data_IF_364353669127
#
_entry.id   IF_364353669127
#
_cell.length_a   1.000
_cell.length_b   1.000
_cell.length_c   1.000
_cell.angle_alpha   90.00
_cell.angle_beta   90.00
_cell.angle_gamma   90.00
#
_symmetry.space_group_name_H-M   'P 1'
#
loop_
_entity.id
_entity.type
_entity.pdbx_description
1 polymer ?
#
# COMPACT_ATOMS: atom_id res chain seq x y z
N UNK A 1 -8.59 -8.29 -12.55
CA UNK A 1 -8.04 -6.94 -13.62
C UNK A 1 -8.11 -5.77 -12.60
N UNK A 2 -8.26 -5.59 -12.13
CA UNK A 2 -8.18 -4.43 -11.34
C UNK A 2 -6.67 -4.10 -10.30
N UNK A 3 -6.39 -5.31 -9.92
CA UNK A 3 -5.23 -5.29 -9.48
C UNK A 3 -3.84 -5.13 -10.62
N UNK A 4 -4.29 -5.48 -11.62
CA UNK A 4 -3.32 -5.55 -12.83
C UNK A 4 -1.72 -4.51 -12.79
N UNK A 5 -2.63 -3.60 -12.43
CA UNK A 5 -1.38 -2.15 -12.10
C UNK A 5 -0.26 -2.37 -11.34
N UNK A 6 -0.85 -2.62 -10.25
CA UNK A 6 0.06 -3.41 -9.15
C UNK A 6 0.99 -4.43 -9.21
N UNK A 7 0.66 -5.10 -10.50
CA UNK A 7 1.71 -6.51 -10.65
C UNK A 7 2.27 -5.95 -11.73
N UNK A 8 1.47 -5.39 -12.81
CA UNK A 8 2.60 -5.50 -13.94
C UNK A 8 2.80 -4.12 -14.41
N UNK A 9 2.67 -3.09 -14.08
CA UNK A 9 2.50 -1.84 -14.03
C UNK A 9 4.08 -1.43 -14.32
N UNK A 10 4.59 -0.08 -14.65
CA UNK A 10 5.73 0.65 -14.67
C UNK A 10 5.90 0.71 -12.95
N UNK A 11 7.04 1.25 -12.56
CA UNK A 11 7.42 1.73 -11.42
C UNK A 11 5.99 3.12 -11.52
N UNK A 12 6.41 4.04 -12.03
CA UNK A 12 5.53 5.18 -12.27
C UNK A 12 3.69 4.62 -12.32
N UNK A 13 3.50 3.42 -12.91
CA UNK A 13 1.90 3.30 -12.83
C UNK A 13 1.74 2.55 -11.83
N UNK A 14 2.40 1.83 -10.93
CA UNK A 14 2.08 1.47 -9.69
C UNK A 14 2.12 2.67 -8.35
N UNK A 15 3.10 3.21 -8.77
CA UNK A 15 2.79 4.24 -7.94
C UNK A 15 1.51 5.33 -7.51
N UNK A 16 1.01 5.37 -9.02
CA UNK A 16 0.00 6.23 -9.19
C UNK A 16 -1.07 5.40 -8.81
N UNK A 17 -1.10 4.09 -9.22
CA UNK A 17 -2.29 3.46 -8.37
C UNK A 17 -2.50 3.54 -7.14
N UNK A 18 -1.27 3.09 -6.44
CA UNK A 18 -1.07 3.20 -4.85
C UNK A 18 -2.21 4.41 -4.59
N UNK A 19 -1.51 5.46 -5.02
CA UNK A 19 -2.46 7.09 -4.85
C UNK A 19 -3.58 7.08 -4.89
N UNK A 20 -4.22 6.54 -6.30
CA UNK A 20 -5.38 6.26 -6.06
C UNK A 20 -6.11 5.37 -5.20
N UNK A 21 -5.75 4.61 -4.41
CA UNK A 21 -6.12 4.11 -3.64
C UNK A 21 -5.87 4.32 -2.45
N UNK A 22 -5.29 5.02 -2.28
CA UNK A 22 -4.65 5.62 -0.67
C UNK A 22 -5.94 6.54 -0.61
N UNK A 23 -6.47 7.21 -1.81
CA UNK A 23 -7.46 8.63 -1.45
C UNK A 23 -8.43 8.05 -1.79
N UNK A 24 -9.26 6.43 -2.13
CA UNK A 24 -10.40 5.82 -2.18
C UNK A 24 -10.48 5.35 -0.75
N UNK A 25 -9.25 4.73 0.01
CA UNK A 25 -9.56 4.27 1.52
C UNK A 25 -9.58 5.85 2.34
N UNK A 26 -10.05 6.20 1.97
CA UNK A 26 -9.77 7.81 2.28
C UNK A 26 -11.60 7.89 3.04
N UNK A 27 -12.35 7.28 1.64
CA UNK A 27 -13.57 7.11 1.63
C UNK A 27 -14.29 5.71 2.28
N UNK A 28 -16.04 5.89 2.48
CA UNK A 28 -16.15 4.62 3.45
C UNK A 28 -16.94 4.03 2.15
N UNK A 29 -16.69 4.00 1.15
CA UNK A 29 -17.54 3.21 0.20
C UNK A 29 -16.01 2.57 -0.89
N UNK A 30 -15.57 3.60 -1.17
CA UNK A 30 -13.95 3.15 -1.20
C UNK A 30 -13.49 2.16 -1.07
N UNK A 31 -13.04 2.36 0.60
CA UNK A 31 -12.51 1.29 1.45
C UNK A 31 -13.12 -0.17 1.65
N UNK A 32 -14.63 -0.23 1.77
CA UNK A 32 -15.19 -1.34 1.42
C UNK A 32 -14.94 -1.87 0.28
N UNK A 33 -14.78 -1.41 -0.85
CA UNK A 33 -14.69 -1.75 -1.91
C UNK A 33 -13.10 -2.24 -2.11
N UNK A 34 -12.53 -1.93 -1.61
CA UNK A 34 -10.53 -2.16 -1.70
C UNK A 34 -10.60 -3.13 -0.77
N UNK A 35 -10.98 -3.23 0.41
CA UNK A 35 -10.67 -4.39 1.90
C UNK A 35 -11.67 -5.70 1.38
N UNK A 36 -12.62 -5.95 0.73
CA UNK A 36 -13.35 -6.77 -0.09
C UNK A 36 -12.67 -7.22 -1.19
N UNK A 37 -11.33 -6.92 -2.06
CA UNK A 37 -10.65 -6.79 -3.09
C UNK A 37 -9.18 -8.13 -2.26
N UNK A 38 -9.30 -8.99 -2.74
CA UNK A 38 -8.00 -9.45 -2.15
C UNK A 38 -6.76 -9.25 -2.78
N UNK A 39 -6.96 -9.46 -4.16
CA UNK A 39 -6.30 -8.74 -5.49
C UNK A 39 -5.65 -7.59 -5.62
N UNK A 40 -6.57 -6.49 -4.70
CA UNK A 40 -5.80 -5.21 -4.28
C UNK A 40 -5.26 -5.58 -3.63
N UNK A 41 -5.44 -6.03 -2.55
CA UNK A 41 -4.81 -6.03 -0.94
C UNK A 41 -3.37 -6.52 -1.23
N UNK A 42 -3.39 -7.84 -1.88
CA UNK A 42 -2.13 -8.52 -2.29
C UNK A 42 -1.18 -7.78 -3.06
N UNK A 43 -2.00 -6.81 -3.86
CA UNK A 43 -1.08 -6.29 -4.86
C UNK A 43 -0.51 -4.59 -3.91
N UNK A 44 -0.69 -4.18 -3.19
CA UNK A 44 -0.76 -3.29 -2.22
C UNK A 44 0.65 -4.09 -1.65
N UNK A 45 0.30 -5.50 -0.61
CA UNK A 45 1.63 -5.88 -0.14
C UNK A 45 3.04 -6.12 -1.35
N UNK A 46 2.74 -6.87 -2.66
CA UNK A 46 3.76 -6.51 -3.17
C UNK A 46 4.64 -4.90 -3.57
N UNK A 47 3.44 -4.21 -3.49
CA UNK A 47 4.05 -2.82 -3.76
C UNK A 47 5.17 -2.38 -2.43
N UNK A 48 4.18 -3.22 -0.98
CA UNK A 48 5.46 -2.59 -0.13
C UNK A 48 7.04 -3.11 0.19
N UNK A 49 7.04 -4.05 -0.44
CA UNK A 49 8.85 -4.47 -0.65
C UNK A 49 9.20 -3.70 -2.23
N UNK A 50 8.43 -3.40 -2.93
CA UNK A 50 8.97 -2.52 -4.05
C UNK A 50 9.99 -1.12 -3.42
N UNK A 51 9.57 -0.84 -2.01
CA UNK A 51 9.86 0.34 -1.50
C UNK A 51 9.80 2.00 -1.81
N UNK A 52 10.22 2.48 -1.60
CA UNK A 52 10.24 4.19 -1.88
C UNK A 52 8.82 4.74 -2.05
N UNK A 53 8.44 5.93 -3.08
CA UNK A 53 7.40 6.15 -3.05
C UNK A 53 5.95 5.21 -3.24
N UNK A 54 6.25 4.26 -3.78
CA UNK A 54 4.97 3.42 -4.12
C UNK A 54 5.12 2.36 -2.88
N UNK A 55 5.91 1.83 -2.08
CA UNK A 55 5.55 1.38 -1.18
C UNK A 55 4.99 2.20 -0.17
N UNK A 56 5.48 3.66 0.93
CA UNK A 56 4.84 4.26 0.80
C UNK A 56 3.66 4.88 0.87
N UNK A 57 3.08 4.80 -0.29
CA UNK A 57 1.42 5.25 -0.48
C UNK A 57 0.77 3.63 -0.45
N UNK A 58 0.74 2.47 -0.59
CA UNK A 58 0.78 1.38 -0.28
C UNK A 58 0.42 1.55 1.20
N UNK A 59 1.66 1.67 2.01
CA UNK A 59 1.36 1.13 3.39
C UNK A 59 0.29 2.33 3.86
N UNK A 60 0.31 3.32 3.27
CA UNK A 60 -0.85 4.54 3.57
C UNK A 60 -2.06 3.96 3.36
N UNK A 61 -2.24 3.25 1.66
CA UNK A 61 -3.91 3.10 1.66
C UNK A 61 -4.17 1.91 3.17
N UNK A 62 -3.13 0.65 2.91
CA UNK A 62 -3.58 -0.19 3.84
C UNK A 62 -4.07 0.15 5.33
N UNK A 63 -3.06 1.18 5.73
CA UNK A 63 -3.19 1.88 7.19
C UNK A 63 -4.74 2.82 7.25
N UNK A 64 -5.13 3.51 6.10
CA UNK A 64 -6.26 3.75 6.40
C UNK A 64 -7.32 2.79 5.90
N UNK A 65 -7.59 1.49 5.61
CA UNK A 65 -8.04 0.71 5.55
C UNK A 65 -8.57 0.09 6.98
N UNK A 66 -7.35 -0.23 7.76
CA UNK A 66 -7.47 -1.13 9.19
C UNK A 66 -7.83 -0.17 9.65
N UNK A 67 -7.77 1.43 9.32
CA UNK A 67 -8.69 1.83 10.75
C UNK A 67 -9.65 2.08 10.73
N UNK A 68 -10.77 1.95 9.40
CA UNK A 68 -12.05 2.22 8.78
C UNK A 68 -12.92 0.92 10.26
N UNK A 69 -12.34 -0.37 9.97
CA UNK A 69 -13.16 -1.18 10.18
C UNK A 69 -12.13 -2.40 11.01
N UNK A 70 -12.54 -3.18 12.39
CA UNK A 70 -12.12 -3.62 12.50
C UNK A 70 -11.62 -5.82 11.52
N UNK A 71 -12.91 -5.35 11.14
CA UNK A 71 -13.04 -6.86 9.48
C UNK A 71 -12.39 -6.43 8.24
N UNK A 72 -11.85 -5.42 8.13
CA UNK A 72 -10.79 -4.60 7.25
C UNK A 72 -9.18 -5.29 8.23
N UNK A 73 -9.04 -4.81 9.33
CA UNK A 73 -8.17 -5.00 9.73
C UNK A 73 -7.98 -6.11 10.26
N UNK A 74 -8.73 -7.20 10.40
CA UNK A 74 -8.36 -8.81 10.69
C UNK A 74 -7.92 -9.16 9.07
N UNK A 75 -8.33 -8.89 7.96
CA UNK A 75 -8.55 -9.21 6.51
C UNK A 75 -6.73 -8.91 6.19
N UNK A 76 -6.67 -7.53 6.45
CA UNK A 76 -5.35 -7.11 6.18
C UNK A 76 -4.27 -7.64 7.29
N UNK A 77 -4.25 -7.98 8.18
CA UNK A 77 -3.30 -8.86 9.13
C UNK A 77 -3.06 -10.30 8.51
N UNK A 78 -4.25 -10.82 8.35
CA UNK A 78 -4.15 -11.94 7.69
C UNK A 78 -3.75 -12.40 6.33
N UNK A 79 -3.69 -11.22 5.46
CA UNK A 79 -3.16 -10.98 3.94
C UNK A 79 -1.83 -11.40 4.10
N UNK A 80 -1.67 -12.25 3.27
CA UNK A 80 0.16 -12.91 2.80
C UNK A 80 0.82 -11.27 2.39
N UNK A 81 2.09 -11.29 2.78
CA UNK A 81 2.99 -10.35 2.55
C UNK A 81 3.16 -9.17 3.27
N UNK A 82 1.62 -9.00 3.82
CA UNK A 82 1.34 -7.20 4.17
C UNK A 82 2.55 -7.09 5.66
N UNK A 83 2.53 -8.08 6.38
CA UNK A 83 3.26 -8.04 7.23
C UNK A 83 4.98 -7.96 7.50
N UNK A 84 5.49 -8.70 6.47
CA UNK A 84 7.18 -9.02 6.37
C UNK A 84 6.81 -7.55 5.08
N UNK A 85 6.23 -7.13 3.93
CA UNK A 85 6.42 -5.95 3.61
C UNK A 85 6.17 -4.59 4.31
N UNK A 86 5.30 -4.61 5.44
CA UNK A 86 5.51 -3.59 6.02
C UNK A 86 7.08 -3.19 7.15
N UNK A 87 7.51 -4.13 7.54
CA UNK A 87 8.44 -4.71 8.43
C UNK A 87 10.01 -3.94 7.08
N UNK A 88 9.67 -5.06 5.73
CA UNK A 88 10.89 -4.40 5.43
C UNK A 88 11.14 -3.15 4.44
N UNK A 89 9.27 -2.55 4.07
CA UNK A 89 9.54 -0.70 3.86
C UNK A 89 10.60 -0.08 5.18
N UNK A 90 9.77 -0.53 6.77
CA UNK A 90 10.03 0.51 7.84
C UNK A 90 11.89 0.30 8.24
N UNK A 91 12.54 -0.87 7.61
CA UNK A 91 13.66 -1.01 7.62
C UNK A 91 14.57 -0.13 6.43
N UNK A 92 14.09 -0.58 5.47
CA UNK A 92 14.08 0.46 4.16
C UNK A 92 14.20 1.67 4.83
N UNK A 93 13.45 2.61 5.51
CA UNK A 93 13.38 3.89 5.63
C UNK A 93 14.16 4.56 6.37
N UNK A 94 15.29 3.81 6.78
CA UNK A 94 16.62 4.19 7.53
C UNK A 94 16.96 4.79 6.31
N UNK A 95 16.99 5.15 4.74
CA UNK A 95 17.84 5.74 3.76
C UNK A 95 17.29 6.65 2.89
N UNK A 96 15.44 6.60 3.72
CA UNK A 96 14.93 7.95 3.01
C UNK A 96 14.70 9.16 4.07
N UNK A 97 15.92 9.28 4.34
CA UNK A 97 16.05 10.70 5.23
C UNK A 97 17.34 11.50 5.01
N UNK A 98 17.95 11.41 3.97
CA UNK A 98 19.23 12.70 3.39
C UNK A 98 18.76 13.35 1.97
N UNK A 99 18.77 14.13 1.56
CA UNK A 99 18.61 14.62 0.63
C UNK A 99 18.22 16.46 0.35
N UNK A 100 17.78 16.79 1.31
CA UNK A 100 17.34 18.51 1.58
C UNK A 100 19.05 18.64 2.66
N UNK A 101 19.95 18.37 2.47
CA UNK A 101 20.76 19.49 3.26
C UNK A 101 22.95 19.39 2.23
N UNK A 102 22.09 20.02 0.79
CA UNK A 102 23.72 19.99 0.40
C UNK A 102 23.43 20.90 -1.21
N UNK A 103 22.94 22.69 -0.57
CA UNK A 103 23.58 23.53 -1.70
C UNK A 103 22.94 24.67 -1.01
#
# INVERSE_FOLDING_TARGET
AVARPLMEGSVRAREDACSCFRQMALDKDGSQVIGANQGVIGGLAACLRVGGGCGQKAAAALGNLAWRSEDQRSVIARAEGVMEGLTALASAGGEAGDGRDSA
#
